data_IF_785585875885
#
_entry.id   IF_785585875885
#
_cell.length_a   1.000
_cell.length_b   1.000
_cell.length_c   1.000
_cell.angle_alpha   90.00
_cell.angle_beta   90.00
_cell.angle_gamma   90.00
#
_symmetry.space_group_name_H-M   'P 1'
#
loop_
_entity.id
_entity.type
_entity.pdbx_description
1 polymer ?
#
# COMPACT_ATOMS: atom_id res chain seq x y z
N UNK A 1 18.06 71.47 -71.34
CA UNK A 1 18.74 71.98 -70.25
C UNK A 1 17.75 71.87 -68.67
N UNK A 2 18.46 71.36 -67.73
CA UNK A 2 18.45 71.09 -66.86
C UNK A 2 17.22 70.33 -66.17
N UNK A 3 16.87 69.28 -65.32
CA UNK A 3 18.42 69.61 -63.72
C UNK A 3 17.84 68.55 -62.71
N UNK A 4 18.81 67.94 -62.36
CA UNK A 4 18.83 66.86 -61.29
C UNK A 4 18.01 67.16 -60.33
N UNK A 5 17.59 65.78 -59.18
CA UNK A 5 18.30 65.52 -58.24
C UNK A 5 17.45 64.23 -57.38
N UNK A 6 17.92 63.00 -56.52
CA UNK A 6 17.31 62.44 -55.67
C UNK A 6 16.60 61.12 -55.86
N UNK A 7 17.13 60.29 -55.24
CA UNK A 7 17.53 59.74 -54.10
C UNK A 7 16.92 59.41 -52.82
N UNK A 8 16.48 57.96 -53.51
CA UNK A 8 15.00 57.83 -52.07
C UNK A 8 15.51 56.12 -52.16
N UNK A 9 16.70 55.86 -51.28
CA UNK A 9 16.91 54.38 -50.83
C UNK A 9 16.82 54.33 -49.05
N UNK A 10 16.29 53.62 -48.82
CA UNK A 10 16.24 53.06 -47.00
C UNK A 10 14.61 52.97 -46.37
N UNK A 11 14.27 52.47 -46.25
CA UNK A 11 14.22 51.31 -45.71
C UNK A 11 13.20 50.16 -45.26
N UNK A 12 13.43 49.05 -45.76
CA UNK A 12 12.36 47.67 -45.07
C UNK A 12 12.65 47.93 -43.57
N UNK A 13 11.99 47.93 -42.42
CA UNK A 13 11.47 48.21 -41.31
C UNK A 13 11.66 46.95 -40.88
N UNK A 14 12.73 46.11 -40.47
CA UNK A 14 12.76 44.45 -40.21
C UNK A 14 12.06 44.80 -38.91
N UNK A 15 10.99 43.58 -39.18
CA UNK A 15 10.07 43.45 -37.70
C UNK A 15 11.15 42.51 -37.23
N UNK A 16 12.06 43.17 -36.46
CA UNK A 16 12.70 42.60 -34.89
C UNK A 16 11.85 41.97 -34.45
N UNK A 17 11.80 40.05 -34.55
CA UNK A 17 11.58 39.10 -34.10
C UNK A 17 12.25 39.47 -32.25
N UNK A 18 11.47 39.99 -31.65
CA UNK A 18 11.94 40.11 -29.87
C UNK A 18 11.77 39.19 -28.65
N UNK A 19 12.22 37.95 -29.27
CA UNK A 19 12.61 36.65 -28.56
C UNK A 19 13.03 37.48 -26.89
N UNK A 20 12.62 37.82 -26.02
CA UNK A 20 13.03 38.43 -24.71
C UNK A 20 13.27 37.45 -24.26
N UNK A 21 14.06 37.10 -23.43
CA UNK A 21 14.20 36.05 -22.61
C UNK A 21 13.54 35.95 -21.29
N UNK A 22 12.64 37.01 -20.79
CA UNK A 22 11.93 37.50 -19.57
C UNK A 22 10.54 37.15 -20.02
N UNK A 23 10.12 36.75 -21.17
CA UNK A 23 8.48 36.23 -21.76
C UNK A 23 8.88 34.63 -21.37
N UNK A 24 9.91 34.05 -21.08
CA UNK A 24 10.00 32.62 -21.76
C UNK A 24 10.03 32.27 -20.12
N UNK A 25 10.38 32.67 -19.21
CA UNK A 25 10.57 32.55 -18.19
C UNK A 25 9.14 32.66 -17.07
N UNK A 26 8.42 34.20 -17.62
CA UNK A 26 7.48 34.41 -17.15
C UNK A 26 6.31 32.88 -17.63
N UNK A 27 6.30 32.83 -18.72
CA UNK A 27 5.63 31.24 -19.12
C UNK A 27 6.13 30.32 -18.47
N UNK A 28 7.12 29.78 -18.27
CA UNK A 28 7.80 28.54 -17.72
C UNK A 28 7.12 28.69 -16.30
N UNK A 29 7.32 29.54 -15.65
CA UNK A 29 6.61 29.85 -14.05
C UNK A 29 5.17 29.55 -14.34
N UNK A 30 4.38 30.33 -15.23
CA UNK A 30 2.58 29.91 -15.11
C UNK A 30 2.82 28.20 -15.35
N UNK A 31 3.30 28.14 -16.35
CA UNK A 31 3.37 26.70 -15.93
C UNK A 31 3.66 25.76 -15.09
N UNK A 32 4.44 25.41 -14.35
CA UNK A 32 5.23 25.23 -13.12
C UNK A 32 3.88 25.47 -12.02
N UNK A 33 3.63 26.39 -11.87
CA UNK A 33 2.48 26.50 -10.63
C UNK A 33 1.31 25.89 -11.19
N UNK A 34 0.86 25.85 -12.62
CA UNK A 34 -0.35 25.45 -13.13
C UNK A 34 -0.12 23.57 -13.06
N UNK A 35 1.09 22.72 -13.59
CA UNK A 35 1.09 21.76 -13.01
C UNK A 35 1.42 21.86 -11.60
N UNK A 36 1.70 22.68 -10.75
CA UNK A 36 1.86 21.49 -8.62
C UNK A 36 0.41 22.39 -8.82
N UNK A 37 -0.69 23.25 -9.11
CA UNK A 37 -1.80 23.43 -8.69
C UNK A 37 -2.75 21.94 -9.20
N UNK A 38 -1.96 21.50 -10.21
CA UNK A 38 -2.78 20.36 -11.22
C UNK A 38 -2.54 19.22 -10.18
N UNK A 39 -1.02 19.02 -9.66
CA UNK A 39 -0.80 17.79 -8.75
C UNK A 39 -1.12 18.36 -7.63
N UNK A 40 -1.60 19.02 -7.07
CA UNK A 40 -2.41 19.15 -5.81
C UNK A 40 -3.63 19.18 -5.65
N UNK A 41 -4.48 19.39 -7.31
CA UNK A 41 -6.11 18.65 -7.44
C UNK A 41 -5.67 17.37 -7.65
N UNK A 42 -5.33 16.76 -8.03
CA UNK A 42 -5.20 14.92 -8.19
C UNK A 42 -5.06 14.40 -6.99
N UNK A 43 -4.28 14.81 -5.74
CA UNK A 43 -4.34 14.09 -4.33
C UNK A 43 -5.90 13.52 -4.23
N UNK A 44 -6.19 12.35 -4.69
CA UNK A 44 -7.18 11.34 -4.08
C UNK A 44 -7.24 11.57 -2.45
N UNK A 45 -8.18 11.69 -1.88
CA UNK A 45 -8.35 11.86 -0.21
C UNK A 45 -7.28 10.08 -0.04
N UNK A 46 -7.00 10.12 1.24
CA UNK A 46 -6.56 8.62 1.53
C UNK A 46 -7.36 7.90 2.31
N UNK A 47 -6.81 6.58 1.59
CA UNK A 47 -8.06 5.30 1.63
C UNK A 47 -7.51 4.93 3.39
N UNK A 48 -8.40 5.75 4.56
CA UNK A 48 -8.23 5.09 5.91
C UNK A 48 -8.97 3.70 5.91
N UNK A 49 -10.40 3.47 5.48
CA UNK A 49 -11.02 2.35 5.72
C UNK A 49 -10.10 1.15 5.53
N UNK A 50 -9.41 1.25 4.24
CA UNK A 50 -8.47 0.53 3.86
C UNK A 50 -7.03 -0.01 4.98
N UNK A 51 -6.51 1.40 5.04
CA UNK A 51 -5.67 1.67 6.03
C UNK A 51 -5.72 0.74 7.34
N UNK A 52 -7.03 1.16 7.68
CA UNK A 52 -7.76 0.63 9.52
C UNK A 52 -7.41 -1.44 8.74
N UNK A 53 -7.82 -1.40 8.15
CA UNK A 53 -8.28 -2.79 7.80
C UNK A 53 -6.60 -3.23 7.80
N UNK A 54 -6.01 -2.76 7.21
CA UNK A 54 -4.16 -3.33 7.23
C UNK A 54 -3.64 -3.50 8.13
N UNK A 55 -4.11 -2.26 9.29
CA UNK A 55 -2.95 -2.06 10.32
C UNK A 55 -3.93 -3.30 11.28
N UNK A 56 -5.24 -3.36 11.41
CA UNK A 56 -5.63 -4.25 12.54
C UNK A 56 -5.26 -5.67 11.82
N UNK A 57 -4.88 -6.32 10.72
CA UNK A 57 -4.64 -7.41 10.41
C UNK A 57 -2.85 -7.77 10.94
N UNK A 58 -2.67 -6.36 10.61
CA UNK A 58 -0.76 -6.70 10.70
C UNK A 58 -0.62 -6.77 12.55
N UNK A 59 -1.59 -6.38 13.21
CA UNK A 59 -1.34 -6.27 14.30
C UNK A 59 -2.20 -7.75 15.14
N UNK A 60 -3.08 -8.41 14.27
CA UNK A 60 -3.71 -9.22 14.95
C UNK A 60 -2.65 -10.92 14.53
N UNK A 61 -2.29 -10.66 12.94
CA UNK A 61 -1.03 -11.40 13.06
C UNK A 61 0.14 -11.73 13.48
N UNK A 62 0.97 -10.43 14.09
CA UNK A 62 1.91 -10.37 14.46
C UNK A 62 1.40 -10.80 16.05
N UNK A 63 0.37 -10.26 16.68
CA UNK A 63 -0.29 -11.13 18.04
C UNK A 63 -0.02 -12.80 18.10
N UNK A 64 -0.56 -13.68 16.82
CA UNK A 64 -0.51 -14.95 16.86
C UNK A 64 0.79 -15.41 16.51
N UNK A 65 1.59 -14.71 15.56
CA UNK A 65 3.17 -15.23 15.57
C UNK A 65 3.64 -15.32 17.17
N UNK A 66 3.53 -14.23 17.80
CA UNK A 66 4.22 -14.18 18.86
C UNK A 66 3.64 -15.61 19.79
N UNK A 67 2.58 -15.77 20.01
CA UNK A 67 1.54 -17.24 20.42
C UNK A 67 2.19 -17.99 19.99
N UNK A 68 2.07 -18.20 19.10
CA UNK A 68 2.81 -19.78 17.87
C UNK A 68 3.93 -19.75 18.10
N UNK A 69 5.19 -19.14 18.16
CA UNK A 69 6.50 -19.54 18.20
C UNK A 69 6.98 -19.85 19.52
N UNK A 70 6.43 -18.99 20.69
CA UNK A 70 6.43 -19.54 22.06
C UNK A 70 6.15 -21.25 22.10
N UNK A 71 4.42 -21.68 21.39
CA UNK A 71 3.48 -22.55 21.97
C UNK A 71 4.36 -23.86 20.98
N UNK A 72 4.46 -23.51 20.40
CA UNK A 72 5.04 -24.75 19.56
C UNK A 72 5.63 -23.89 17.95
N UNK A 73 7.42 -24.50 17.86
CA UNK A 73 8.10 -23.82 16.97
C UNK A 73 8.09 -24.42 15.75
N UNK A 74 7.29 -25.51 14.79
CA UNK A 74 6.61 -26.14 13.81
C UNK A 74 5.57 -25.38 13.38
N UNK A 75 4.65 -24.95 14.24
CA UNK A 75 3.62 -24.03 14.09
C UNK A 75 4.02 -22.58 14.29
N UNK A 76 4.82 -21.88 14.52
CA UNK A 76 5.35 -20.46 14.22
C UNK A 76 6.07 -20.46 13.04
N UNK A 77 6.79 -21.29 12.86
CA UNK A 77 7.45 -21.45 11.46
C UNK A 77 6.22 -21.22 10.11
N UNK A 78 5.61 -22.23 10.35
CA UNK A 78 4.17 -22.22 9.11
C UNK A 78 3.45 -21.00 8.83
N UNK A 79 3.25 -20.23 10.25
CA UNK A 79 2.56 -19.24 10.37
C UNK A 79 3.14 -18.15 9.60
N UNK A 80 4.70 -17.92 9.78
CA UNK A 80 5.09 -16.76 9.60
C UNK A 80 5.23 -16.99 8.07
N UNK A 81 5.80 -18.48 7.69
CA UNK A 81 5.91 -18.55 6.31
C UNK A 81 4.42 -18.16 5.44
N UNK A 82 3.33 -18.47 5.89
CA UNK A 82 1.95 -18.19 5.50
C UNK A 82 1.81 -16.47 5.24
N UNK A 83 1.97 -16.09 6.76
CA UNK A 83 1.57 -14.24 6.96
C UNK A 83 2.91 -13.62 5.49
N UNK A 84 4.29 -14.17 5.37
CA UNK A 84 4.67 -13.18 4.72
C UNK A 84 4.82 -13.26 3.15
N UNK A 85 3.78 -14.53 2.58
CA UNK A 85 3.36 -14.36 1.38
C UNK A 85 1.89 -13.28 1.53
N UNK A 86 1.30 -13.40 2.20
CA UNK A 86 0.08 -12.31 2.87
C UNK A 86 0.61 -10.75 2.85
N UNK A 87 1.44 -10.83 3.67
CA UNK A 87 1.68 -9.34 3.83
C UNK A 87 2.99 -8.95 2.85
N UNK A 88 3.12 -9.56 1.80
CA UNK A 88 3.58 -9.78 0.80
C UNK A 88 2.88 -8.98 -0.19
N UNK A 89 1.69 -9.89 -0.39
CA UNK A 89 0.49 -9.40 -1.77
C UNK A 89 -0.19 -8.29 -1.03
N UNK A 90 -0.96 -8.03 0.06
CA UNK A 90 -1.41 -6.78 0.95
C UNK A 90 -0.44 -5.49 1.17
N UNK A 91 0.89 -5.42 1.32
CA UNK A 91 1.73 -4.44 1.15
C UNK A 91 1.51 -4.03 -0.04
N UNK A 92 1.81 -4.61 -0.80
CA UNK A 92 1.80 -4.62 -2.40
C UNK A 92 0.65 -3.85 -3.22
N UNK A 93 -0.82 -4.25 -2.87
CA UNK A 93 -1.94 -3.67 -2.64
C UNK A 93 -1.81 -2.53 -1.97
N UNK A 94 -1.68 -2.52 -0.77
CA UNK A 94 -1.69 -0.94 -0.14
C UNK A 94 -0.36 -0.06 -0.85
N UNK A 95 0.52 -0.46 -0.86
CA UNK A 95 1.14 0.40 -1.64
C UNK A 95 0.29 1.09 -2.79
N UNK A 96 -0.03 0.42 -3.87
CA UNK A 96 -0.55 1.56 -5.55
C UNK A 96 -1.72 2.05 -4.95
N UNK A 97 -2.56 1.75 -3.66
CA UNK A 97 -3.88 2.45 -3.12
C UNK A 97 -3.23 3.80 -2.67
N UNK A 98 -2.22 4.33 -2.29
CA UNK A 98 -1.61 4.97 -1.48
C UNK A 98 -0.33 5.82 -2.74
N UNK A 99 -0.14 5.44 -3.61
CA UNK A 99 0.61 5.94 -5.11
C UNK A 99 0.52 7.12 -5.55
N UNK A 100 -1.06 8.28 -5.25
CA UNK A 100 -1.24 9.68 -5.08
C UNK A 100 -0.83 10.16 -3.88
N UNK A 101 -0.18 9.93 -2.53
CA UNK A 101 -0.08 10.45 -1.65
C UNK A 101 1.18 11.39 -1.90
N UNK A 102 1.77 11.93 -0.73
CA UNK A 102 3.03 12.83 -1.08
C UNK A 102 3.95 11.30 -0.41
N UNK A 103 5.07 11.97 -1.03
CA UNK A 103 6.33 10.16 -0.79
C UNK A 103 6.63 10.27 0.71
N UNK A 104 6.16 11.45 1.63
CA UNK A 104 6.75 11.11 3.54
C UNK A 104 5.28 10.69 4.04
N UNK A 105 4.08 10.88 3.37
CA UNK A 105 3.05 10.29 3.86
C UNK A 105 2.66 8.49 3.13
N UNK A 106 2.98 8.70 2.24
CA UNK A 106 3.23 7.34 1.43
C UNK A 106 4.47 6.49 2.41
N UNK A 107 5.43 6.61 2.74
CA UNK A 107 6.69 6.70 3.05
C UNK A 107 6.30 5.82 4.61
N UNK A 108 5.71 6.58 5.27
CA UNK A 108 5.18 6.44 6.26
C UNK A 108 3.99 5.40 6.64
N UNK A 109 2.96 5.45 5.93
CA UNK A 109 1.81 4.75 5.62
C UNK A 109 2.44 2.98 5.37
N UNK A 110 3.29 3.15 4.65
CA UNK A 110 3.50 1.62 4.35
C UNK A 110 4.69 1.15 5.34
N UNK A 111 5.23 1.80 6.05
CA UNK A 111 5.80 1.09 7.21
C UNK A 111 5.89 1.11 7.92
N UNK A 112 4.27 1.44 9.06
CA UNK A 112 3.73 1.39 9.81
C UNK A 112 3.21 -0.15 9.98
N UNK A 113 2.63 -0.70 8.91
CA UNK A 113 2.21 -2.18 8.88
C UNK A 113 3.46 -3.08 9.86
N UNK A 114 4.58 -3.22 8.78
CA UNK A 114 5.88 -4.13 9.75
C UNK A 114 5.85 -3.83 11.04
N UNK A 115 5.88 -2.42 11.52
CA UNK A 115 6.25 -1.85 12.79
C UNK A 115 5.23 -2.09 13.62
N UNK A 116 3.64 -2.53 13.05
CA UNK A 116 2.71 -2.60 14.08
C UNK A 116 3.10 -4.55 14.18
N UNK A 117 3.14 -5.36 13.08
CA UNK A 117 3.53 -6.68 13.22
C UNK A 117 4.56 -7.32 14.33
N UNK A 118 5.72 -6.59 14.28
CA UNK A 118 7.01 -6.68 14.69
C UNK A 118 6.52 -6.69 16.42
N UNK A 119 6.01 -5.46 16.57
CA UNK A 119 5.97 -4.51 18.05
C UNK A 119 4.59 -5.56 18.78
N UNK A 120 3.12 -5.99 17.79
CA UNK A 120 2.24 -7.05 18.35
C UNK A 120 3.07 -8.62 18.88
N UNK A 121 3.75 -8.79 17.21
CA UNK A 121 4.58 -9.94 17.74
C UNK A 121 5.49 -10.13 19.37
N UNK A 122 6.08 -9.09 19.57
CA UNK A 122 6.80 -8.99 21.16
C UNK A 122 5.65 -8.78 22.36
N UNK A 123 4.36 -8.40 21.87
CA UNK A 123 3.70 -8.16 22.71
C UNK A 123 2.99 -10.01 23.04
N UNK A 124 2.48 -10.54 21.78
CA UNK A 124 2.10 -11.90 21.66
C UNK A 124 3.43 -13.08 22.65
N UNK A 125 4.44 -12.99 22.14
CA UNK A 125 5.59 -13.53 23.02
C UNK A 125 5.36 -13.38 24.53
N UNK A 126 4.70 -12.01 24.97
CA UNK A 126 4.75 -11.72 26.28
C UNK A 126 3.38 -12.18 27.04
N UNK A 127 2.40 -12.01 26.27
CA UNK A 127 1.49 -13.01 27.20
C UNK A 127 1.33 -14.21 27.15
N UNK A 128 2.26 -14.98 26.10
CA UNK A 128 2.64 -16.36 26.75
C UNK A 128 3.32 -16.54 27.94
N UNK A 129 4.00 -15.65 27.97
CA UNK A 129 5.07 -15.74 29.26
C UNK A 129 4.44 -15.59 30.35
N UNK A 130 3.42 -14.61 30.77
CA UNK A 130 2.56 -13.94 31.50
C UNK A 130 1.50 -15.60 31.43
N UNK A 131 1.02 -16.22 30.88
CA UNK A 131 0.00 -17.18 30.95
C UNK A 131 0.09 -18.80 30.93
N UNK A 132 1.76 -18.88 31.04
CA UNK A 132 2.65 -20.33 31.40
C UNK A 132 2.12 -21.29 32.69
N UNK A 133 1.54 -20.86 33.35
CA UNK A 133 1.56 -21.15 34.61
C UNK A 133 -0.52 -21.51 34.53
N UNK A 134 -1.29 -21.05 33.41
CA UNK A 134 -2.50 -21.63 32.95
C UNK A 134 -2.45 -22.25 31.62
N UNK A 135 -2.37 -23.70 31.24
CA UNK A 135 -2.62 -24.22 29.88
C UNK A 135 -3.91 -23.81 29.16
N UNK A 136 -4.83 -24.14 29.93
CA UNK A 136 -6.20 -23.57 29.42
C UNK A 136 -6.44 -22.03 29.13
N UNK A 137 -5.85 -21.21 29.74
CA UNK A 137 -5.87 -19.49 28.83
C UNK A 137 -5.55 -19.20 27.50
N UNK A 138 -3.98 -20.63 27.66
CA UNK A 138 -2.95 -20.48 26.57
C UNK A 138 -3.62 -21.06 25.52
N UNK A 139 -4.30 -22.24 25.36
CA UNK A 139 -5.09 -22.46 24.52
C UNK A 139 -6.05 -21.68 24.13
N UNK A 140 -7.01 -20.80 24.93
CA UNK A 140 -8.19 -20.33 24.69
C UNK A 140 -7.63 -19.06 23.61
N UNK A 141 -6.36 -18.41 24.59
CA UNK A 141 -6.33 -17.33 23.55
C UNK A 141 -6.09 -17.54 22.26
N UNK A 142 -5.05 -18.53 22.11
CA UNK A 142 -4.28 -19.09 20.67
C UNK A 142 -5.53 -19.55 19.77
N UNK A 143 -6.42 -20.13 19.94
CA UNK A 143 -7.91 -20.29 19.70
C UNK A 143 -8.92 -19.38 19.35
N UNK A 144 -9.05 -18.69 20.00
CA UNK A 144 -9.63 -17.01 19.87
C UNK A 144 -8.87 -16.27 19.10
N UNK A 145 -7.69 -15.67 19.12
CA UNK A 145 -7.18 -15.54 18.04
C UNK A 145 -6.87 -15.76 16.76
N UNK A 146 -6.59 -17.57 16.71
CA UNK A 146 -7.18 -18.23 15.42
C UNK A 146 -8.50 -17.89 14.76
N UNK A 147 -9.34 -17.91 15.44
CA UNK A 147 -11.17 -17.68 14.87
C UNK A 147 -11.11 -16.38 14.95
N UNK A 148 -10.19 -15.65 15.06
CA UNK A 148 -10.59 -14.17 15.11
C UNK A 148 -9.42 -13.68 13.37
N UNK A 149 -8.54 -13.77 13.03
CA UNK A 149 -7.99 -13.90 12.05
C UNK A 149 -9.03 -14.60 10.93
N UNK A 150 -9.33 -15.79 10.90
CA UNK A 150 -10.65 -16.92 10.03
C UNK A 150 -11.49 -15.65 9.83
N UNK A 151 -11.63 -14.97 11.17
CA UNK A 151 -13.08 -14.02 10.45
C UNK A 151 -12.86 -12.64 9.34
N UNK A 152 -11.61 -12.25 10.17
CA UNK A 152 -10.91 -10.95 9.62
C UNK A 152 -10.91 -11.23 8.04
N UNK A 153 -10.22 -12.27 7.49
CA UNK A 153 -9.90 -13.01 6.33
C UNK A 153 -10.78 -12.72 5.97
N UNK A 154 -12.04 -14.07 5.82
CA UNK A 154 -13.50 -14.36 5.57
C UNK A 154 -14.15 -13.16 5.43
N UNK A 155 -14.18 -11.87 6.37
CA UNK A 155 -14.84 -10.32 6.42
C UNK A 155 -14.64 -9.76 4.86
N UNK A 156 -13.22 -9.76 5.01
CA UNK A 156 -12.45 -8.62 3.32
C UNK A 156 -12.77 -9.32 2.18
N UNK A 157 -13.03 -10.55 2.45
CA UNK A 157 -13.18 -12.02 0.77
C UNK A 157 -14.49 -11.57 0.51
N UNK A 158 -15.24 -11.62 1.76
CA UNK A 158 -16.82 -11.86 1.31
C UNK A 158 -17.30 -10.23 0.86
N UNK A 159 -16.57 -8.73 2.05
CA UNK A 159 -16.64 -7.51 1.76
C UNK A 159 -16.13 -7.26 -0.18
N UNK A 160 -14.63 -8.10 -0.33
CA UNK A 160 -14.33 -7.48 -2.09
C UNK A 160 -15.38 -8.38 -3.33
N UNK A 161 -16.01 -9.46 -2.38
CA UNK A 161 -16.96 -10.03 -3.93
C UNK A 161 -18.03 -9.40 -3.51
N UNK A 162 -18.58 -8.88 -3.15
CA UNK A 162 -19.73 -8.32 -3.14
C UNK A 162 -20.01 -6.58 -3.44
N UNK A 163 -18.96 -6.58 -3.17
CA UNK A 163 -18.77 -4.36 -4.05
C UNK A 163 -18.05 -4.63 -5.28
N UNK A 164 -17.67 -6.08 -5.44
CA UNK A 164 -17.41 -5.79 -7.14
C UNK A 164 -18.57 -5.69 -8.03
N UNK A 165 -19.67 -6.38 -7.62
CA UNK A 165 -20.69 -6.63 -8.56
C UNK A 165 -20.02 -7.03 -9.83
N UNK A 166 -19.36 -7.56 -9.91
CA UNK A 166 -18.86 -8.04 -11.49
C UNK A 166 -19.38 -9.88 -11.62
N UNK A 167 -19.79 -10.46 -12.99
CA UNK A 167 -19.92 -11.34 -13.00
C UNK A 167 -18.89 -12.54 -12.60
N UNK A 168 -18.84 -13.13 -11.43
CA UNK A 168 -18.80 -14.68 -10.82
C UNK A 168 -17.14 -14.62 -11.15
N UNK A 169 -16.45 -14.44 -11.01
CA UNK A 169 -14.78 -14.98 -12.29
C UNK A 169 -14.13 -16.11 -11.46
N UNK A 170 -14.28 -17.25 -12.16
CA UNK A 170 -14.03 -18.63 -12.00
C UNK A 170 -12.57 -18.91 -11.30
N UNK A 171 -12.01 -17.64 -11.55
CA UNK A 171 -10.30 -17.90 -11.15
C UNK A 171 -9.56 -17.47 -10.24
N UNK A 172 -10.79 -16.28 -9.51
CA UNK A 172 -10.85 -15.75 -8.51
C UNK A 172 -10.60 -17.18 -6.94
N UNK A 173 -11.77 -17.87 -7.12
CA UNK A 173 -11.97 -19.26 -6.58
C UNK A 173 -11.07 -20.19 -6.33
N UNK A 174 -10.54 -20.30 -7.80
CA UNK A 174 -8.97 -21.08 -7.89
C UNK A 174 -7.82 -20.99 -6.79
N UNK A 175 -7.61 -19.33 -7.08
CA UNK A 175 -6.35 -18.80 -6.28
C UNK A 175 -6.83 -19.15 -4.56
N UNK A 176 -8.02 -18.90 -4.13
CA UNK A 176 -8.23 -18.95 -2.66
C UNK A 176 -8.23 -20.54 -2.54
N UNK A 177 -8.46 -21.08 -3.34
CA UNK A 177 -8.68 -23.13 -3.60
C UNK A 177 -7.00 -23.31 -3.38
N UNK A 178 -6.40 -23.08 -4.28
CA UNK A 178 -4.48 -23.25 -4.28
C UNK A 178 -4.28 -22.38 -3.37
N UNK A 179 -4.18 -21.40 -2.70
CA UNK A 179 -3.99 -20.85 -1.24
C UNK A 179 -4.17 -21.81 -0.24
N UNK A 180 -5.18 -22.19 0.13
CA UNK A 180 -5.55 -22.99 1.29
C UNK A 180 -5.17 -24.94 1.06
N UNK A 181 -5.13 -25.23 -0.31
CA UNK A 181 -4.52 -26.61 -0.33
C UNK A 181 -2.67 -26.37 -0.46
N UNK A 182 -2.36 -25.19 -0.35
CA UNK A 182 -0.75 -24.89 -0.61
C UNK A 182 -0.86 -24.73 1.23
N UNK A 183 -1.51 -23.95 2.20
CA UNK A 183 -0.96 -23.65 3.25
C UNK A 183 -1.07 -25.39 4.00
N UNK A 184 -2.27 -26.31 3.46
CA UNK A 184 -2.17 -27.75 4.29
C UNK A 184 -1.01 -28.74 3.74
N UNK A 185 -0.68 -28.63 2.80
CA UNK A 185 0.77 -29.25 2.06
C UNK A 185 1.99 -28.97 2.99
N UNK A 186 1.82 -27.39 3.16
CA UNK A 186 3.23 -27.18 3.68
C UNK A 186 3.12 -27.18 5.18
N UNK A 187 2.26 -27.31 5.99
CA UNK A 187 1.85 -27.76 7.09
C UNK A 187 2.03 -28.92 7.51
N UNK A 188 1.60 -30.29 6.76
CA UNK A 188 2.11 -31.38 6.77
C UNK A 188 3.99 -31.60 6.11
N UNK A 189 4.02 -30.80 5.76
CA UNK A 189 5.74 -30.95 5.18
C UNK A 189 6.67 -30.46 6.63
N UNK A 190 5.99 -29.88 7.65
CA UNK A 190 6.75 -29.20 8.87
C UNK A 190 6.01 -30.17 10.22
N UNK A 191 5.47 -30.88 9.80
CA UNK A 191 5.38 -32.21 10.90
C UNK A 191 6.35 -33.15 10.92
#
# INVERSE_FOLDING_TARGET
VGAQAGGGIAGDFGRASSNTPVRSYAAQSRQLHEKAAQAERDIQPFPWPFAAAVYIDCMMDGLLIGLTLVTSQSAGWFMSLALCVEMGFLGLLFSTSTTSQPLMRRLLANVMGPVILSASSLVGGLVVNSLTNSPASLVGCTSFGTAALLYMVCEELLVAAHESGQDHVWWIDLQVYIGFMFSLVLSKAFE
#
